data_IF_484900079285
#
_entry.id   IF_484900079285
#
_cell.length_a   1.000
_cell.length_b   1.000
_cell.length_c   1.000
_cell.angle_alpha   90.00
_cell.angle_beta   90.00
_cell.angle_gamma   90.00
#
_symmetry.space_group_name_H-M   'P 1'
#
loop_
_entity.id
_entity.type
_entity.pdbx_description
1 polymer ?
#
# COMPACT_ATOMS: atom_id res chain seq x y z
N UNK A 1 -17.65 -4.13 -9.83
CA UNK A 1 -18.29 -2.81 -9.78
C UNK A 1 -18.16 -1.71 -8.91
N UNK A 2 -18.55 -2.05 -7.64
CA UNK A 2 -18.49 -0.82 -6.97
C UNK A 2 -16.37 -0.20 -7.16
N UNK A 3 -15.66 -1.22 -6.78
CA UNK A 3 -14.41 -0.58 -6.83
C UNK A 3 -14.71 0.21 -8.23
N UNK A 4 -14.65 -0.61 -9.59
CA UNK A 4 -14.10 0.47 -10.60
C UNK A 4 -15.09 1.60 -10.91
N UNK A 5 -16.47 1.41 -10.04
CA UNK A 5 -16.69 2.53 -9.98
C UNK A 5 -16.60 4.14 -9.39
N UNK A 6 -16.02 3.82 -7.97
CA UNK A 6 -14.85 4.50 -7.02
C UNK A 6 -13.89 5.09 -7.87
N UNK A 7 -13.33 4.03 -8.57
CA UNK A 7 -11.73 4.56 -9.32
C UNK A 7 -11.79 4.96 -10.55
N UNK A 8 -13.36 5.19 -11.26
CA UNK A 8 -13.18 5.67 -12.78
C UNK A 8 -14.09 6.42 -13.15
N UNK A 9 -15.49 6.47 -11.90
CA UNK A 9 -16.33 7.50 -12.18
C UNK A 9 -16.72 8.56 -11.02
N UNK A 10 -15.72 8.42 -10.05
CA UNK A 10 -15.23 9.56 -8.87
C UNK A 10 -13.85 10.32 -8.83
N UNK A 11 -14.08 11.29 -8.11
CA UNK A 11 -12.29 11.22 -7.69
C UNK A 11 -11.88 11.27 -6.35
N UNK A 12 -12.40 9.92 -6.32
CA UNK A 12 -12.20 9.67 -4.55
C UNK A 12 -10.89 8.59 -4.82
N UNK A 13 -9.48 8.91 -4.17
CA UNK A 13 -8.78 8.33 -3.99
C UNK A 13 -8.62 6.99 -3.29
N UNK A 14 -8.68 5.52 -3.72
CA UNK A 14 -9.23 4.28 -3.35
C UNK A 14 -8.06 3.76 -3.10
N UNK A 15 -7.32 3.01 -1.87
CA UNK A 15 -6.67 1.94 -1.78
C UNK A 15 -7.03 0.48 -0.93
N UNK A 16 -6.58 -0.52 -1.24
CA UNK A 16 -7.16 -1.64 -1.36
C UNK A 16 -6.20 -2.37 0.07
N UNK A 17 -6.65 -2.82 0.87
CA UNK A 17 -6.36 -3.70 1.62
C UNK A 17 -6.81 -5.11 1.57
N UNK A 18 -6.04 -6.05 1.54
CA UNK A 18 -5.82 -7.66 1.77
C UNK A 18 -5.54 -8.00 3.01
N UNK A 19 -6.59 -8.69 3.71
CA UNK A 19 -6.01 -9.38 5.05
C UNK A 19 -5.29 -10.84 4.13
N UNK A 20 -4.43 -11.09 4.71
CA UNK A 20 -3.81 -12.81 4.18
C UNK A 20 -4.18 -13.36 5.74
N UNK A 21 -4.44 -14.16 5.58
CA UNK A 21 -4.90 -15.54 6.43
C UNK A 21 -4.50 -16.89 6.02
N UNK A 22 -3.64 -17.39 6.90
CA UNK A 22 -3.08 -18.47 6.57
C UNK A 22 -3.94 -19.50 5.78
N UNK A 23 -3.78 -20.83 4.79
CA UNK A 23 -4.71 -21.18 4.77
C UNK A 23 -5.97 -21.21 4.13
N UNK A 24 -6.73 -19.98 4.07
CA UNK A 24 -7.79 -19.30 3.02
C UNK A 24 -7.25 -18.79 1.75
N UNK A 25 -6.61 -17.88 1.77
CA UNK A 25 -6.43 -16.92 0.70
C UNK A 25 -4.64 -16.52 0.61
N UNK A 26 -3.88 -17.49 1.01
CA UNK A 26 -2.66 -17.32 1.03
C UNK A 26 -1.66 -18.07 -0.37
N UNK A 27 -2.71 -18.61 -0.69
CA UNK A 27 -1.84 -18.93 -2.18
C UNK A 27 -1.20 -17.79 -3.47
N UNK A 28 -0.29 -18.71 -4.16
CA UNK A 28 -0.36 -17.73 -4.88
C UNK A 28 -1.09 -17.53 -6.66
N UNK A 29 -1.26 -18.58 -6.45
CA UNK A 29 -2.80 -18.40 -7.68
C UNK A 29 -4.08 -17.32 -7.16
N UNK A 30 -4.01 -17.38 -5.80
CA UNK A 30 -4.71 -16.30 -5.35
C UNK A 30 -5.09 -14.68 -5.84
N UNK A 31 -3.19 -14.65 -5.20
CA UNK A 31 -2.38 -13.34 -5.38
C UNK A 31 -2.28 -13.26 -6.91
N UNK A 32 -2.11 -13.73 -7.61
CA UNK A 32 -1.90 -13.53 -9.09
C UNK A 32 -2.98 -12.94 -9.77
N UNK A 33 -4.29 -14.13 -9.57
CA UNK A 33 -5.45 -13.66 -10.18
C UNK A 33 -6.28 -12.20 -9.60
N UNK A 34 -6.12 -12.20 -8.57
CA UNK A 34 -6.26 -10.76 -7.49
C UNK A 34 -5.32 -9.55 -8.66
N UNK A 35 -4.15 -9.15 -8.37
CA UNK A 35 -3.49 -8.73 -8.91
C UNK A 35 -3.56 -8.39 -10.32
N UNK A 36 -3.86 -9.16 -11.10
CA UNK A 36 -3.81 -9.28 -12.56
C UNK A 36 -4.96 -8.28 -12.64
N UNK A 37 -6.79 -8.66 -12.02
CA UNK A 37 -7.84 -8.33 -11.90
C UNK A 37 -7.78 -6.61 -11.30
N UNK A 38 -6.49 -6.51 -10.27
CA UNK A 38 -6.75 -5.03 -10.09
C UNK A 38 -5.69 -4.18 -11.44
N UNK A 39 -4.97 -4.62 -11.47
CA UNK A 39 -3.96 -4.15 -12.72
C UNK A 39 -5.23 -3.63 -14.14
N UNK A 40 -5.87 -4.55 -14.48
CA UNK A 40 -6.78 -4.70 -15.82
C UNK A 40 -7.73 -3.96 -15.53
N UNK A 41 -8.62 -4.12 -14.18
CA UNK A 41 -10.20 -3.12 -14.19
C UNK A 41 -10.07 -2.03 -13.47
N UNK A 42 -8.90 -1.85 -12.64
CA UNK A 42 -8.65 -0.38 -11.84
C UNK A 42 -7.25 0.07 -12.24
N UNK A 43 -5.94 -0.31 -12.93
CA UNK A 43 -5.31 0.40 -13.38
C UNK A 43 -3.98 -0.06 -12.59
N UNK A 44 -2.85 -0.03 -12.47
CA UNK A 44 -1.49 0.08 -12.22
C UNK A 44 -1.31 1.09 -10.97
N UNK A 45 -1.86 1.64 -10.60
CA UNK A 45 -1.67 3.00 -9.99
C UNK A 45 -2.68 3.20 -8.31
N UNK A 46 -3.67 2.15 -8.27
CA UNK A 46 -4.22 1.81 -7.31
C UNK A 46 -3.20 1.11 -6.07
N UNK A 47 -3.35 1.71 -4.89
CA UNK A 47 -2.42 1.04 -4.10
C UNK A 47 -2.90 -0.40 -3.14
N UNK A 48 -2.18 -1.29 -3.54
CA UNK A 48 -2.43 -2.40 -2.71
C UNK A 48 -1.86 -2.40 -1.47
N UNK A 49 -2.50 -3.13 0.05
CA UNK A 49 -1.66 -3.41 1.20
C UNK A 49 -1.95 -4.82 1.55
N UNK A 50 -1.04 -5.54 1.18
CA UNK A 50 -1.06 -6.97 2.15
C UNK A 50 -0.53 -6.89 3.35
N UNK A 51 -1.56 -6.93 4.37
CA UNK A 51 -1.42 -7.43 5.96
C UNK A 51 -1.57 -8.58 6.36
N UNK A 52 -0.71 -8.32 7.51
CA UNK A 52 -0.82 -9.74 8.40
C UNK A 52 -2.03 -10.00 8.97
N UNK A 53 -2.53 -11.38 9.25
CA UNK A 53 -3.74 -11.75 10.13
C UNK A 53 -3.26 -12.14 11.56
N UNK A 54 -3.25 -11.70 12.80
CA UNK A 54 -3.36 -11.86 13.96
C UNK A 54 -4.15 -12.85 14.03
N UNK A 55 -4.21 -13.69 14.86
CA UNK A 55 -5.16 -14.81 15.78
C UNK A 55 -6.42 -13.74 16.66
N UNK A 56 -7.05 -13.99 16.84
CA UNK A 56 -7.91 -13.06 17.63
C UNK A 56 -9.70 -13.76 17.60
N UNK A 57 -10.28 -13.56 18.71
CA UNK A 57 -11.29 -13.90 18.80
C UNK A 57 -11.99 -15.52 18.41
N UNK A 58 -13.06 -15.59 17.29
CA UNK A 58 -13.13 -17.01 16.93
C UNK A 58 -12.16 -17.62 15.93
N UNK A 59 -11.18 -16.57 15.53
CA UNK A 59 -10.14 -17.71 14.46
C UNK A 59 -9.06 -17.59 15.22
N UNK A 60 -8.92 -18.34 16.17
CA UNK A 60 -7.54 -19.00 16.97
C UNK A 60 -7.52 -19.93 16.67
N UNK A 61 -7.66 -20.40 15.32
CA UNK A 61 -7.24 -21.97 14.84
C UNK A 61 -6.14 -21.98 13.81
N UNK A 62 -6.17 -20.48 13.23
CA UNK A 62 -5.21 -19.79 12.37
C UNK A 62 -3.86 -19.36 13.02
N UNK A 63 -2.55 -19.71 12.25
CA UNK A 63 -1.53 -19.04 12.86
C UNK A 63 -1.45 -17.95 11.81
N UNK A 64 -0.82 -16.60 12.86
CA UNK A 64 -0.20 -15.07 12.35
C UNK A 64 0.44 -15.68 10.66
N UNK A 65 0.08 -14.55 10.01
CA UNK A 65 0.81 -14.45 8.95
C UNK A 65 1.83 -14.24 9.03
N UNK A 66 2.82 -15.54 7.71
CA UNK A 66 4.63 -15.42 8.38
C UNK A 66 4.80 -14.04 7.39
N UNK A 67 5.86 -12.77 7.85
CA UNK A 67 5.90 -11.78 6.39
C UNK A 67 6.29 -12.38 5.60
N UNK A 68 7.16 -14.12 5.15
CA UNK A 68 7.42 -14.36 3.98
C UNK A 68 6.39 -14.58 3.09
N UNK A 69 5.35 -14.32 3.25
CA UNK A 69 3.92 -14.57 2.66
C UNK A 69 3.64 -13.56 2.26
N UNK A 70 3.63 -12.37 2.72
CA UNK A 70 3.42 -10.86 2.48
C UNK A 70 4.26 -10.79 1.84
N UNK A 71 5.55 -10.74 1.92
CA UNK A 71 7.03 -10.66 0.69
C UNK A 71 6.38 -10.95 -0.27
N UNK A 72 6.13 -12.28 -0.92
CA UNK A 72 5.60 -13.32 -1.94
C UNK A 72 4.74 -12.83 -2.67
N UNK A 73 3.65 -12.12 -1.99
CA UNK A 73 2.34 -11.61 -2.23
C UNK A 73 3.03 -10.22 -3.02
N UNK A 74 3.47 -9.42 -2.45
CA UNK A 74 4.24 -8.61 -3.00
C UNK A 74 4.63 -8.64 -4.09
N UNK A 75 5.71 -9.19 -4.22
CA UNK A 75 6.20 -9.49 -5.23
C UNK A 75 5.54 -9.97 -6.44
N UNK A 76 5.20 -11.10 -6.89
CA UNK A 76 3.65 -11.34 -7.64
C UNK A 76 2.81 -9.97 -7.80
N UNK A 77 2.14 -9.37 -6.81
CA UNK A 77 1.75 -8.13 -7.60
C UNK A 77 2.43 -7.17 -8.65
N UNK A 78 3.74 -7.15 -7.81
CA UNK A 78 4.36 -6.32 -8.55
C UNK A 78 4.67 -6.78 -10.03
N UNK A 79 5.24 -8.35 -9.97
CA UNK A 79 5.58 -8.56 -11.44
C UNK A 79 4.61 -8.44 -12.36
N UNK A 80 2.79 -8.36 -11.74
CA UNK A 80 1.86 -8.20 -12.60
C UNK A 80 1.65 -7.02 -12.62
N UNK A 81 2.26 -5.94 -12.89
CA UNK A 81 2.50 -4.66 -12.75
C UNK A 81 1.94 -3.56 -11.89
N UNK A 82 1.28 -4.07 -10.71
CA UNK A 82 0.98 -3.04 -9.85
C UNK A 82 2.35 -2.44 -8.98
N UNK A 83 1.94 -0.85 -9.58
CA UNK A 83 3.17 0.31 -9.05
C UNK A 83 3.21 -0.13 -7.41
N UNK A 84 2.04 0.28 -6.61
CA UNK A 84 2.18 0.53 -4.88
C UNK A 84 1.62 -0.49 -4.35
N UNK A 85 2.13 -1.44 -3.77
CA UNK A 85 2.07 -2.86 -3.24
C UNK A 85 2.66 -2.43 -1.76
N UNK A 86 2.29 -2.55 -0.97
CA UNK A 86 2.94 -2.84 0.50
C UNK A 86 2.27 -3.56 1.51
N UNK A 87 3.51 -4.50 2.61
CA UNK A 87 3.35 -5.05 3.78
C UNK A 87 2.89 -4.28 4.81
N UNK A 88 1.42 -4.66 5.52
CA UNK A 88 0.94 -4.20 6.64
C UNK A 88 0.67 -5.02 7.87
N UNK A 89 1.06 -4.32 9.38
CA UNK A 89 0.69 -4.99 10.39
C UNK A 89 1.72 -5.96 10.65
N UNK A 90 3.00 -5.53 10.03
CA UNK A 90 4.51 -6.10 10.64
C UNK A 90 5.53 -4.63 10.48
N UNK A 91 6.43 -5.64 10.77
CA UNK A 91 7.82 -4.59 10.70
C UNK A 91 8.81 -5.07 9.57
N UNK A 92 8.28 -4.27 8.25
CA UNK A 92 9.48 -4.61 6.78
C UNK A 92 8.86 -3.28 6.58
N UNK A 93 10.25 -2.04 6.72
CA UNK A 93 10.90 -1.34 6.17
C UNK A 93 10.88 -0.93 4.67
N UNK A 94 11.17 -2.29 3.89
CA UNK A 94 11.35 -2.66 2.34
C UNK A 94 9.88 -2.13 2.28
N UNK A 95 8.95 -2.94 2.70
CA UNK A 95 7.77 -3.15 1.77
C UNK A 95 6.46 -2.19 2.57
N UNK A 96 6.88 -1.43 3.46
CA UNK A 96 6.52 -0.35 3.63
C UNK A 96 6.78 1.16 3.24
N UNK A 97 7.68 0.74 2.59
CA UNK A 97 8.39 1.79 1.46
C UNK A 97 7.74 2.22 0.13
N UNK A 98 7.59 3.49 0.15
CA UNK A 98 6.69 4.24 -1.57
C UNK A 98 8.00 4.04 -2.13
N UNK A 99 8.29 3.50 -3.35
CA UNK A 99 8.80 3.70 -4.74
C UNK A 99 8.60 4.24 -5.70
N UNK A 100 9.23 5.01 -6.43
CA UNK A 100 9.10 5.83 -7.82
C UNK A 100 8.66 4.32 -8.93
N UNK A 101 7.64 4.49 -9.55
CA UNK A 101 7.58 3.23 -10.41
C UNK A 101 8.21 3.29 -11.68
N UNK A 102 9.12 4.46 -11.86
CA UNK A 102 10.38 4.81 -13.15
C UNK A 102 11.45 4.93 -12.58
N UNK A 103 12.05 4.85 -11.87
CA UNK A 103 13.31 4.92 -11.35
C UNK A 103 13.40 3.86 -10.07
N UNK A 104 12.72 3.60 -9.66
CA UNK A 104 12.86 2.22 -8.57
C UNK A 104 13.51 3.14 -7.37
N UNK A 105 13.64 4.54 -6.96
CA UNK A 105 14.29 5.12 -5.52
C UNK A 105 12.81 5.34 -4.31
N UNK A 106 13.51 4.96 -3.22
CA UNK A 106 12.54 5.19 -2.36
C UNK A 106 12.24 6.60 -2.07
N UNK A 107 10.49 6.65 -2.55
CA UNK A 107 10.26 8.53 -2.63
C UNK A 107 10.16 8.28 -0.94
N UNK A 108 8.96 7.76 -0.39
CA UNK A 108 8.79 7.70 0.99
C UNK A 108 9.36 6.23 1.52
N UNK A 109 10.30 6.61 2.80
CA UNK A 109 10.43 5.73 3.66
C UNK A 109 9.77 5.45 5.01
N UNK A 110 9.24 4.42 5.32
CA UNK A 110 8.66 4.42 6.29
C UNK A 110 8.78 3.16 7.08
N UNK A 111 9.05 3.41 8.53
CA UNK A 111 9.07 2.68 9.30
C UNK A 111 7.86 2.84 10.60
N UNK A 112 7.03 1.64 10.77
CA UNK A 112 5.65 1.98 11.49
C UNK A 112 5.13 3.41 10.71
N UNK A 113 4.51 4.30 11.90
CA UNK A 113 4.05 5.32 11.63
C UNK A 113 5.04 6.49 11.58
N UNK A 114 6.22 6.01 11.98
CA UNK A 114 7.22 7.18 11.35
C UNK A 114 7.44 7.63 9.92
N UNK A 115 7.44 8.43 9.57
CA UNK A 115 7.85 9.20 7.84
C UNK A 115 9.60 9.11 8.18
N UNK A 116 10.33 8.56 7.32
CA UNK A 116 11.72 8.35 7.52
C UNK A 116 11.84 9.42 5.95
N UNK A 117 12.60 9.12 4.68
CA UNK A 117 12.73 9.71 3.59
C UNK A 117 11.28 9.99 3.26
N UNK A 118 11.79 11.18 3.08
CA UNK A 118 10.63 11.68 2.27
C UNK A 118 11.32 12.82 0.61
N UNK A 119 11.12 12.08 -0.39
CA UNK A 119 11.98 12.66 -1.74
C UNK A 119 11.17 12.73 -2.95
N UNK A 120 9.91 12.86 -2.45
CA UNK A 120 8.69 13.79 -3.43
C UNK A 120 8.61 15.49 -3.20
N UNK A 121 8.63 15.94 -4.72
CA UNK A 121 8.17 17.42 -4.71
C UNK A 121 6.65 17.42 -5.07
N UNK A 122 6.04 17.45 -3.98
CA UNK A 122 4.15 17.90 -4.09
C UNK A 122 3.82 19.22 -4.31
N UNK A 123 2.89 19.17 -4.51
CA UNK A 123 2.22 20.52 -4.85
C UNK A 123 0.55 20.44 -5.26
N UNK A 124 0.23 21.31 -6.00
CA UNK A 124 -1.33 21.43 -5.83
C UNK A 124 -1.61 20.54 -7.58
N UNK A 125 -0.90 20.21 -8.04
CA UNK A 125 -1.02 19.89 -9.79
C UNK A 125 -0.35 18.05 -9.16
N UNK A 126 -0.32 17.57 -8.08
CA UNK A 126 0.05 16.61 -7.70
C UNK A 126 1.52 16.15 -7.16
N UNK A 127 2.10 14.60 -6.99
CA UNK A 127 3.75 15.13 -6.93
C UNK A 127 4.38 14.50 -7.98
N UNK A 128 5.77 13.98 -8.11
CA UNK A 128 6.28 13.89 -8.46
C UNK A 128 7.72 13.42 -8.03
N UNK A 129 8.68 12.17 -8.24
CA UNK A 129 9.61 11.71 -7.64
C UNK A 129 10.93 12.80 -7.93
N UNK A 130 11.73 13.20 -6.70
CA UNK A 130 12.47 14.28 -7.09
C UNK A 130 14.02 13.79 -7.66
N UNK A 131 14.24 12.48 -8.07
CA UNK A 131 15.53 11.85 -8.62
C UNK A 131 15.08 12.05 -10.02
N UNK A 132 13.89 11.86 -10.59
CA UNK A 132 13.73 11.51 -11.85
C UNK A 132 12.40 11.73 -12.36
N UNK A 133 11.98 12.97 -11.68
CA UNK A 133 10.67 14.02 -11.87
C UNK A 133 9.21 12.95 -12.51
N UNK A 134 9.48 11.61 -12.35
CA UNK A 134 8.44 10.95 -12.87
C UNK A 134 7.34 11.26 -11.79
N UNK A 135 5.91 11.05 -12.25
CA UNK A 135 4.79 11.17 -11.44
C UNK A 135 4.79 10.11 -10.48
N UNK A 136 4.39 10.40 -9.48
CA UNK A 136 3.98 9.57 -8.14
C UNK A 136 2.41 9.59 -8.32
N UNK A 137 1.61 9.05 -8.04
CA UNK A 137 0.59 8.78 -8.00
C UNK A 137 0.14 8.41 -6.59
N UNK A 138 -1.19 9.46 -6.18
CA UNK A 138 -1.62 9.77 -4.36
C UNK A 138 -1.55 11.17 -4.12
N UNK A 139 -2.56 11.34 -3.02
CA UNK A 139 -2.69 12.57 -2.37
C UNK A 139 -1.78 12.28 -1.33
N UNK A 140 -0.67 13.78 -1.41
CA UNK A 140 0.02 14.69 -1.07
C UNK A 140 0.20 15.73 -0.15
N UNK A 141 0.35 15.79 0.95
CA UNK A 141 0.90 17.11 1.51
C UNK A 141 2.18 17.59 0.87
N UNK A 142 2.41 19.23 0.73
CA UNK A 142 3.95 19.77 0.42
C UNK A 142 4.83 19.56 1.28
N UNK A 143 4.14 19.02 2.62
CA UNK A 143 4.97 18.32 3.52
C UNK A 143 5.00 17.62 3.95
N UNK A 144 6.18 16.57 4.48
CA UNK A 144 5.44 15.48 5.78
C UNK A 144 4.85 15.51 7.19
N UNK A 145 3.95 14.91 6.96
CA UNK A 145 3.38 15.38 8.52
C UNK A 145 4.43 14.92 9.78
N UNK A 146 4.16 15.37 10.74
CA UNK A 146 4.63 14.97 11.88
C UNK A 146 3.66 14.41 12.75
N UNK A 147 3.54 13.37 12.36
CA UNK A 147 2.47 12.59 13.76
C UNK A 147 3.61 11.52 14.25
N UNK A 148 4.58 11.18 14.18
CA UNK A 148 5.41 10.41 14.81
C UNK A 148 4.67 8.86 14.98
N UNK A 149 4.98 8.24 15.73
CA UNK A 149 5.00 6.64 16.18
C UNK A 149 3.47 6.92 17.37
N UNK A 150 3.06 7.72 17.86
CA UNK A 150 2.10 7.96 18.94
C UNK A 150 1.02 8.58 18.01
N UNK A 151 -0.18 7.70 18.38
CA UNK A 151 -1.65 7.93 18.01
C UNK A 151 -1.84 9.32 18.59
N UNK A 152 -2.64 10.39 17.58
CA UNK A 152 -3.04 11.50 18.43
C UNK A 152 -4.31 11.43 18.39
N UNK A 153 -5.54 11.50 19.56
CA UNK A 153 -6.58 11.53 19.00
C UNK A 153 -7.33 12.74 18.06
N UNK A 154 -8.11 12.13 17.32
CA UNK A 154 -8.83 13.53 16.32
C UNK A 154 -9.63 14.12 17.89
N UNK A 155 -9.72 15.21 18.03
CA UNK A 155 -10.58 15.91 18.30
C UNK A 155 -11.71 16.74 17.06
N UNK A 156 -12.60 15.84 17.05
CA UNK A 156 -13.71 16.71 15.76
C UNK A 156 -13.94 18.36 16.59
N UNK A 157 -13.36 19.10 15.25
CA UNK A 157 -14.17 20.32 15.52
C UNK A 157 -15.28 20.80 15.48
N UNK A 158 -16.21 20.90 16.83
CA UNK A 158 -16.85 21.29 17.35
C UNK A 158 -17.28 22.59 16.53
#
# INVERSE_FOLDING_TARGET
ETLEYLVHETAVWVEITNLVIPGENDTDDEFDRMTRWIVAQLGADVPLHFSAFFPAWKMLDHPPTPLATLRRAREIARANGLHYVYTGNVSDPEGGATYCPACGEVVIGRQGYRLGDWRLRAGSEGASCAACGAAVAGVFEAQPGDWGGRRRGVHPLC
#
